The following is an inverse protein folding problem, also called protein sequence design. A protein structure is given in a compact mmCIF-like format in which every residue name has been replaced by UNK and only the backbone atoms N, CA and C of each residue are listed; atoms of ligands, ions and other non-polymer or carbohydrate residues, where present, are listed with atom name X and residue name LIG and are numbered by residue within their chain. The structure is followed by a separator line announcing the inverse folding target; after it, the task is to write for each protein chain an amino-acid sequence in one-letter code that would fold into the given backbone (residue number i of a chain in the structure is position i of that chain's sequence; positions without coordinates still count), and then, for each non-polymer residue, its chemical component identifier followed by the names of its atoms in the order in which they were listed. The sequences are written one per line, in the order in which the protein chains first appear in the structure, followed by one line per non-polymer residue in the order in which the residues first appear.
data_IF_643348424257
#
_entry.id   IF_643348424257
#
_cell.length_a   1.000
_cell.length_b   1.000
_cell.length_c   1.000
_cell.angle_alpha   90.00
_cell.angle_beta   90.00
_cell.angle_gamma   90.00
#
_symmetry.space_group_name_H-M   'P 1'
#
loop_
_entity.id
_entity.type
_entity.pdbx_description
1 polymer ?
#
# COMPACT_ATOMS: atom_id res chain seq x y z
N UNK A 1 -25.11 1.40 4.75
CA UNK A 1 -25.86 0.88 3.63
C UNK A 1 -25.03 0.79 2.50
N UNK A 2 -24.68 1.94 1.81
CA UNK A 2 -24.48 2.27 0.08
C UNK A 2 -23.27 1.93 0.02
N UNK A 3 -22.08 1.48 0.80
CA UNK A 3 -20.83 0.86 0.40
C UNK A 3 -20.55 -0.83 0.19
N UNK A 4 -22.01 -1.29 0.86
CA UNK A 4 -21.70 -3.12 0.83
C UNK A 4 -21.51 -3.43 -0.59
N UNK A 5 -21.85 -2.68 -1.49
CA UNK A 5 -22.16 -3.36 -3.11
C UNK A 5 -20.90 -3.14 -3.66
N UNK A 6 -20.55 -1.99 -3.98
CA UNK A 6 -19.21 -1.39 -4.14
C UNK A 6 -18.19 -2.18 -4.17
N UNK A 7 -18.02 -2.91 -3.10
CA UNK A 7 -16.51 -3.63 -2.61
C UNK A 7 -17.07 -5.89 -3.09
N UNK A 8 -18.08 -5.91 -3.86
CA UNK A 8 -18.23 -7.09 -3.77
C UNK A 8 -17.44 -7.85 -4.90
N UNK A 9 -16.55 -7.39 -5.09
CA UNK A 9 -15.96 -8.71 -5.95
C UNK A 9 -14.47 -8.21 -5.47
N UNK A 10 -14.07 -7.23 -4.34
CA UNK A 10 -13.05 -7.36 -3.64
C UNK A 10 -12.84 -7.67 -2.36
N UNK A 11 -13.64 -8.35 -2.11
CA UNK A 11 -13.99 -8.89 -0.92
C UNK A 11 -12.96 -10.23 -0.42
N UNK A 12 -12.43 -10.14 0.67
CA UNK A 12 -10.97 -11.60 0.58
C UNK A 12 -11.20 -11.97 2.62
N UNK A 13 -10.88 -13.18 2.27
CA UNK A 13 -11.15 -14.06 4.15
C UNK A 13 -10.16 -13.38 4.63
N UNK A 14 -11.06 -13.00 5.99
CA UNK A 14 -9.49 -12.40 6.75
C UNK A 14 -8.81 -13.94 7.31
N UNK A 15 -9.58 -15.22 7.38
CA UNK A 15 -8.99 -16.38 7.99
C UNK A 15 -8.18 -16.91 7.23
N UNK A 16 -7.65 -16.53 5.92
CA UNK A 16 -6.95 -17.21 4.76
C UNK A 16 -5.70 -16.23 5.03
N UNK A 17 -5.41 -15.39 5.91
CA UNK A 17 -4.09 -14.84 6.32
C UNK A 17 -3.85 -15.28 7.39
N UNK A 18 -2.41 -15.77 7.60
CA UNK A 18 -1.21 -16.41 8.41
C UNK A 18 0.03 -15.29 8.99
N UNK A 19 0.24 -15.63 9.91
CA UNK A 19 1.17 -15.10 10.91
C UNK A 19 1.05 -13.43 10.54
N UNK A 20 0.37 -13.04 11.04
CA UNK A 20 -0.12 -11.32 11.20
C UNK A 20 0.70 -10.83 12.05
N UNK A 21 1.75 -10.09 12.08
CA UNK A 21 2.70 -9.40 12.78
C UNK A 21 1.86 -8.03 13.01
N UNK A 22 1.83 -6.92 13.83
CA UNK A 22 2.10 -5.23 14.00
C UNK A 22 3.19 -5.02 13.37
N UNK A 23 2.97 -4.14 12.15
CA UNK A 23 4.04 -3.69 11.51
C UNK A 23 4.08 -1.98 11.77
N UNK A 24 3.51 -1.16 12.02
CA UNK A 24 3.23 -0.24 13.01
C UNK A 24 1.69 0.65 12.74
N UNK A 25 1.74 1.71 13.88
CA UNK A 25 0.32 2.04 14.08
C UNK A 25 0.34 3.32 13.39
N UNK A 26 -0.46 3.94 12.67
CA UNK A 26 -0.67 5.01 11.75
C UNK A 26 -1.59 5.83 12.32
N UNK A 27 -2.17 7.39 11.75
CA UNK A 27 -3.74 8.17 11.74
C UNK A 27 -4.13 7.48 11.50
N UNK A 28 -4.08 6.47 10.24
CA UNK A 28 -5.69 5.67 9.88
C UNK A 28 -5.75 4.58 10.19
N UNK A 29 -4.86 3.87 11.19
CA UNK A 29 -5.55 2.33 11.87
C UNK A 29 -4.00 2.09 12.28
N UNK A 30 -4.05 0.57 12.04
CA UNK A 30 -2.92 -0.03 12.67
C UNK A 30 -2.71 -1.89 11.49
N UNK A 31 -1.05 -0.96 10.91
CA UNK A 31 -0.71 -1.91 9.88
C UNK A 31 -0.13 -3.14 10.60
N UNK A 32 -0.54 -4.56 10.15
CA UNK A 32 0.01 -5.81 9.57
C UNK A 32 0.81 -6.38 9.10
N UNK A 33 1.84 -7.12 8.70
CA UNK A 33 2.35 -8.08 7.92
C UNK A 33 1.56 -9.32 7.94
N UNK A 34 1.16 -9.91 7.13
CA UNK A 34 0.83 -11.23 7.08
C UNK A 34 0.65 -12.26 5.56
N UNK A 35 0.42 -13.48 5.64
CA UNK A 35 0.90 -14.35 4.87
C UNK A 35 -0.28 -14.82 4.25
N UNK A 36 -0.78 -14.75 3.01
CA UNK A 36 -1.86 -15.63 2.48
C UNK A 36 -1.32 -16.90 2.26
N UNK A 37 -2.58 -18.08 2.60
CA UNK A 37 -2.66 -19.60 2.30
C UNK A 37 -3.48 -19.84 1.20
N UNK A 38 -3.67 -18.60 0.57
CA UNK A 38 -4.29 -18.99 -0.80
C UNK A 38 -4.20 -17.90 -1.93
N UNK A 39 -3.28 -18.15 -2.31
CA UNK A 39 -3.02 -17.30 -4.03
C UNK A 39 -4.26 -16.83 -4.97
N UNK A 40 -4.76 -17.97 -4.82
CA UNK A 40 -6.00 -18.01 -5.64
C UNK A 40 -7.34 -16.77 -5.03
N UNK A 41 -7.03 -16.19 -4.02
CA UNK A 41 -8.01 -14.90 -3.50
C UNK A 41 -7.10 -14.15 -3.62
N UNK A 42 -5.93 -14.18 -3.86
CA UNK A 42 -5.09 -12.75 -4.86
C UNK A 42 -5.47 -12.64 -5.88
N UNK A 43 -6.61 -12.84 -6.24
CA UNK A 43 -6.55 -12.16 -7.86
C UNK A 43 -6.71 -10.90 -8.56
N UNK A 44 -5.97 -10.62 -9.25
CA UNK A 44 -5.17 -9.28 -9.27
C UNK A 44 -7.02 -8.43 -9.96
N UNK A 45 -7.20 -7.72 -9.06
CA UNK A 45 -8.65 -6.79 -9.45
C UNK A 45 -7.63 -5.44 -9.78
N UNK A 46 -6.45 -4.97 -9.94
CA UNK A 46 -5.98 -3.62 -9.74
C UNK A 46 -4.53 -3.73 -11.11
N UNK A 47 -4.65 -2.38 -11.63
CA UNK A 47 -3.53 -1.70 -12.27
C UNK A 47 -2.21 -2.68 -11.82
N UNK A 48 -1.74 -3.18 -12.66
CA UNK A 48 -0.24 -3.60 -12.71
C UNK A 48 0.75 -2.54 -13.34
N UNK A 49 1.68 -1.95 -11.96
CA UNK A 49 2.67 -1.24 -12.58
C UNK A 49 3.74 -1.78 -11.68
N UNK A 50 5.11 -1.58 -12.41
CA UNK A 50 6.04 -1.90 -11.49
C UNK A 50 6.22 -1.17 -10.22
N UNK A 51 5.48 0.03 -10.23
CA UNK A 51 5.97 1.22 -9.43
C UNK A 51 4.68 2.24 -8.63
N UNK A 52 3.59 0.87 -8.53
CA UNK A 52 2.55 0.68 -7.81
C UNK A 52 2.14 -0.15 -7.13
N UNK A 53 2.50 0.05 -5.85
CA UNK A 53 1.90 -1.26 -4.90
C UNK A 53 0.31 -1.96 -5.31
N UNK A 54 0.80 -3.30 -5.37
CA UNK A 54 -0.67 -4.09 -5.68
C UNK A 54 -1.93 -3.78 -4.95
N UNK A 55 -2.97 -3.63 -4.69
CA UNK A 55 -3.87 -3.46 -3.97
C UNK A 55 -5.18 -4.65 -4.30
N UNK A 56 -5.25 -6.04 -3.33
CA UNK A 56 -5.29 -7.08 -3.40
C UNK A 56 -7.05 -6.91 -3.14
N UNK A 57 -7.38 -6.32 -2.17
CA UNK A 57 -9.23 -5.71 -1.84
C UNK A 57 -8.86 -5.74 -0.26
N UNK A 58 -10.65 -5.94 0.05
CA UNK A 58 -10.82 -5.86 1.72
C UNK A 58 -10.92 -6.56 2.39
N UNK A 59 -10.87 -6.72 3.64
CA UNK A 59 -11.16 -8.67 4.59
C UNK A 59 -11.40 -7.53 5.38
N UNK A 60 -12.63 -8.60 6.64
CA UNK A 60 -12.93 -8.17 7.14
C UNK A 60 -13.34 -8.83 8.41
N UNK A 61 -12.31 -8.95 9.62
CA UNK A 61 -12.51 -9.80 11.14
C UNK A 61 -13.88 -10.11 11.52
N UNK A 62 -14.00 -11.29 11.83
CA UNK A 62 -15.62 -11.51 11.61
C UNK A 62 -15.88 -11.49 13.31
N UNK A 63 -14.58 -11.39 14.11
CA UNK A 63 -14.73 -11.14 15.99
C UNK A 63 -15.04 -9.90 15.35
N UNK A 64 -13.78 -9.05 15.57
CA UNK A 64 -13.95 -7.27 15.97
C UNK A 64 -14.71 -6.38 15.17
N UNK A 65 -15.20 -7.22 13.84
CA UNK A 65 -16.06 -6.59 12.95
C UNK A 65 -14.73 -5.19 12.41
N UNK A 66 -13.85 -5.09 12.45
CA UNK A 66 -12.88 -3.98 11.65
C UNK A 66 -12.51 -5.05 10.60
N UNK A 67 -12.49 -3.42 9.19
CA UNK A 67 -12.23 -3.67 7.81
C UNK A 67 -11.17 -3.53 7.84
N UNK A 68 -9.98 -4.17 6.93
CA UNK A 68 -8.80 -4.14 6.69
C UNK A 68 -8.61 -4.15 5.29
N UNK A 69 -7.76 -3.06 4.73
CA UNK A 69 -7.39 -3.15 3.39
C UNK A 69 -6.13 -3.85 3.42
N UNK A 70 -6.05 -4.23 2.27
CA UNK A 70 -4.91 -5.96 1.87
C UNK A 70 -4.07 -5.23 0.73
N UNK A 71 -2.89 -4.94 0.77
CA UNK A 71 -2.01 -4.33 -0.19
C UNK A 71 -0.89 -5.15 -0.42
N UNK A 72 -0.13 -5.24 -1.50
CA UNK A 72 1.51 -5.95 -1.60
C UNK A 72 2.22 -5.06 -0.48
N UNK A 73 3.21 -6.49 0.45
CA UNK A 73 3.70 -6.03 1.34
C UNK A 73 5.24 -5.85 0.85
N UNK A 74 5.74 -4.17 0.76
CA UNK A 74 7.20 -3.31 0.65
C UNK A 74 7.62 -4.13 1.53
N UNK A 75 8.89 -5.05 1.47
CA UNK A 75 9.76 -5.40 1.75
C UNK A 75 11.00 -4.63 2.37
N UNK A 76 11.43 -3.40 1.49
CA UNK A 76 12.30 -2.48 1.82
C UNK A 76 12.06 -1.40 2.94
N UNK A 77 11.05 -1.14 3.61
CA UNK A 77 10.54 -0.10 5.04
C UNK A 77 10.07 1.02 4.14
N UNK A 78 10.00 2.18 4.64
CA UNK A 78 9.13 3.46 4.54
C UNK A 78 10.36 4.13 3.75
N UNK A 79 10.13 4.27 2.16
CA UNK A 79 11.29 5.62 1.10
C UNK A 79 11.61 6.77 2.33
N UNK A 80 10.83 7.50 2.76
CA UNK A 80 10.83 8.80 3.76
C UNK A 80 12.04 8.38 4.86
N UNK A 81 12.08 7.55 5.48
CA UNK A 81 13.29 6.98 6.09
C UNK A 81 14.43 6.53 4.98
N UNK A 82 14.43 5.78 4.05
CA UNK A 82 15.41 5.42 3.39
C UNK A 82 16.29 7.09 2.76
N UNK A 83 15.44 8.23 2.04
CA UNK A 83 15.69 9.35 1.93
C UNK A 83 16.56 9.95 3.48
N UNK A 84 15.67 10.04 4.07
CA UNK A 84 16.89 10.61 5.34
C UNK A 84 17.85 10.55 5.87
N UNK A 85 18.22 9.26 5.91
CA UNK A 85 19.39 8.56 6.01
C UNK A 85 20.30 8.54 4.73
N UNK A 86 19.98 8.41 3.55
CA UNK A 86 20.88 8.22 2.37
C UNK A 86 20.92 9.44 1.18
N UNK A 87 19.80 10.18 1.27
CA UNK A 87 19.66 11.05 0.15
C UNK A 87 20.79 12.00 -0.01
N UNK A 88 21.81 12.58 0.98
CA UNK A 88 22.82 13.15 0.62
C UNK A 88 24.01 12.28 -0.19
N UNK A 89 23.85 11.11 -0.03
CA UNK A 89 25.15 9.73 -0.44
C UNK A 89 24.41 9.19 -1.77
N UNK A 90 23.31 9.73 -2.16
CA UNK A 90 22.83 9.42 -3.71
C UNK A 90 23.14 10.08 -4.74
N UNK A 91 23.58 9.45 -6.02
CA UNK A 91 23.98 10.34 -7.36
C UNK A 91 23.14 10.56 -8.06
N UNK A 92 23.05 11.96 -8.43
CA UNK A 92 22.17 12.03 -9.44
C UNK A 92 20.91 11.09 -10.31
N UNK A 93 21.74 10.49 -10.89
CA UNK A 93 21.06 9.69 -11.63
C UNK A 93 20.35 8.65 -10.76
N UNK A 94 20.76 8.22 -9.59
CA UNK A 94 19.36 7.67 -9.43
C UNK A 94 18.40 8.24 -8.87
N UNK A 95 18.53 9.66 -8.24
CA UNK A 95 17.82 10.65 -7.43
C UNK A 95 16.63 10.97 -8.78
N UNK A 96 17.08 11.40 -10.24
CA UNK A 96 16.11 11.21 -11.04
C UNK A 96 15.33 9.69 -11.39
N UNK A 97 16.02 8.68 -11.33
CA UNK A 97 15.57 7.32 -11.65
C UNK A 97 14.22 7.10 -10.42
N UNK A 98 14.32 7.54 -9.52
CA UNK A 98 13.87 7.20 -8.23
C UNK A 98 12.14 8.24 -8.91
N UNK A 99 12.59 9.81 -8.99
CA UNK A 99 12.09 10.47 -9.19
C UNK A 99 10.92 10.24 -10.50
N UNK A 100 11.58 9.72 -11.36
CA UNK A 100 10.74 8.96 -13.09
C UNK A 100 9.57 8.00 -12.58
N UNK A 101 10.27 6.95 -11.96
CA UNK A 101 9.21 5.38 -10.97
C UNK A 101 8.03 6.24 -10.34
N UNK A 102 8.36 6.82 -9.47
CA UNK A 102 7.18 7.59 -8.50
C UNK A 102 6.43 8.43 -9.72
N UNK A 103 7.29 9.16 -10.28
CA UNK A 103 6.32 9.95 -11.19
C UNK A 103 5.11 9.06 -12.63
N UNK A 104 5.78 7.59 -12.88
CA UNK A 104 4.94 6.90 -13.90
C UNK A 104 4.16 5.84 -12.77
N UNK A 105 4.50 5.99 -11.86
CA UNK A 105 3.25 5.28 -10.77
C UNK A 105 2.28 5.84 -10.42
N UNK A 106 2.13 7.57 -10.03
CA UNK A 106 1.35 8.22 -10.89
C UNK A 106 0.60 8.47 -12.00
N UNK A 107 0.83 8.47 -12.59
CA UNK A 107 0.65 8.79 -14.43
C UNK A 107 -0.17 7.64 -14.50
N UNK A 108 0.10 6.29 -14.24
CA UNK A 108 -0.72 4.92 -13.62
C UNK A 108 -2.03 4.79 -12.95
N UNK A 109 -1.93 5.68 -12.27
CA UNK A 109 -2.89 5.43 -11.38
C UNK A 109 -4.18 6.66 -11.92
N UNK A 110 -3.79 7.72 -12.39
CA UNK A 110 -4.21 8.51 -13.06
C UNK A 110 -5.11 8.07 -14.39
N UNK A 111 -4.43 7.01 -14.96
CA UNK A 111 -4.50 6.93 -16.03
C UNK A 111 -6.78 5.64 -16.35
N UNK A 112 -6.19 5.22 -14.94
CA UNK A 112 -7.54 4.65 -14.27
C UNK A 112 -8.57 5.53 -13.67
N UNK A 113 -8.69 6.78 -13.30
CA UNK A 113 -8.94 7.67 -12.38
C UNK A 113 -8.72 7.44 -11.22
N UNK A 114 -7.92 6.77 -10.58
CA UNK A 114 -7.36 6.90 -9.00
C UNK A 114 -6.54 8.03 -9.26
N UNK A 115 -7.28 9.03 -7.76
CA UNK A 115 -6.33 10.45 -7.49
C UNK A 115 -5.49 9.78 -6.38
N UNK A 116 -4.20 9.84 -5.99
CA UNK A 116 -3.60 9.05 -4.69
C UNK A 116 -4.40 9.88 -3.62
N UNK A 117 -4.70 11.37 -3.48
CA UNK A 117 -4.86 12.65 -2.52
C UNK A 117 -4.41 12.67 -1.47
N UNK A 118 -3.12 12.47 -1.36
CA UNK A 118 -1.90 12.16 -0.23
C UNK A 118 -0.48 11.85 -0.56
N UNK A 119 -0.48 12.14 -1.70
CA UNK A 119 1.33 12.83 -2.05
C UNK A 119 1.86 13.12 -1.41
N UNK A 120 2.40 13.04 -0.12
CA UNK A 120 3.44 13.89 0.76
C UNK A 120 4.49 13.90 0.52
N UNK A 121 4.90 15.38 0.48
CA UNK A 121 5.87 16.04 -0.03
C UNK A 121 7.33 16.85 0.87
N UNK A 122 6.49 16.62 2.63
CA UNK A 122 6.54 17.42 3.36
C UNK A 122 7.39 16.77 4.25
N UNK A 123 9.01 17.17 3.90
CA UNK A 123 10.35 16.82 4.48
C UNK A 123 10.21 17.28 5.86
N UNK A 124 9.12 17.65 7.06
CA UNK A 124 9.97 18.80 7.90
C UNK A 124 8.29 18.01 9.06
N UNK A 125 7.44 17.26 9.00
CA UNK A 125 6.47 16.75 9.66
C UNK A 125 5.86 15.31 9.38
N UNK A 126 5.85 14.72 11.21
CA UNK A 126 5.22 13.03 11.04
C UNK A 126 6.39 12.04 10.34
N UNK A 127 6.65 11.56 11.39
CA UNK A 127 7.55 10.35 11.41
C UNK A 127 7.21 9.06 10.79
N UNK A 128 6.50 8.94 10.31
CA UNK A 128 5.66 7.44 9.86
C UNK A 128 4.78 7.37 8.32
N UNK A 129 5.16 8.39 7.66
CA UNK A 129 4.43 7.53 5.86
C UNK A 129 5.78 8.41 5.24
#
# INVERSE_FOLDING_TARGET
PVYKDLFKGLRLEYASFENKTEIGKGRFGIMYKAYSKNEKQIVKHTVKHDNVIEFFGITQDSETKTYCLVFQYANRGDLRCYLNDYFPKLDWTTKIRMAREISSGIKCLHSVNIVHRNLVRDFSSLPFL
#
